data_IF_914147552265
#
_entry.id   IF_914147552265
#
_cell.length_a   1.000
_cell.length_b   1.000
_cell.length_c   1.000
_cell.angle_alpha   90.00
_cell.angle_beta   90.00
_cell.angle_gamma   90.00
#
_symmetry.space_group_name_H-M   'P 1'
#
loop_
_entity.id
_entity.type
_entity.pdbx_description
1 polymer ?
#
# COMPACT_ATOMS: atom_id res chain seq x y z
N UNK A 1 3.86 -3.36 -9.48
CA UNK A 1 3.06 -3.13 -10.38
C UNK A 1 1.54 -4.30 -9.29
N UNK A 2 0.73 -3.85 -9.17
CA UNK A 2 -0.23 -4.00 -8.06
C UNK A 2 -2.36 -4.55 -9.37
N UNK A 3 -2.79 -5.87 -9.10
CA UNK A 3 -3.58 -5.75 -9.42
C UNK A 3 -4.89 -5.23 -8.97
N UNK A 4 -5.85 -4.30 -9.19
CA UNK A 4 -6.68 -4.21 -8.38
C UNK A 4 -8.27 -4.22 -9.33
N UNK A 5 -9.25 -4.82 -8.82
CA UNK A 5 -10.32 -4.96 -9.72
C UNK A 5 -10.15 -5.02 -11.21
N UNK A 6 -9.48 -6.03 -11.68
CA UNK A 6 -8.95 -6.82 -13.12
C UNK A 6 -7.92 -5.30 -13.63
N UNK A 7 -7.47 -4.31 -13.23
CA UNK A 7 -6.85 -3.72 -14.02
C UNK A 7 -5.60 -3.48 -12.89
N UNK A 8 -4.14 -3.08 -13.83
CA UNK A 8 -2.71 -3.48 -13.15
C UNK A 8 -2.74 -1.57 -12.93
N UNK A 9 -2.35 -1.64 -11.92
CA UNK A 9 -1.87 0.04 -11.38
C UNK A 9 -0.56 -0.20 -11.06
N UNK A 10 0.85 1.08 -11.74
CA UNK A 10 1.64 1.34 -10.74
C UNK A 10 2.02 1.10 -9.59
N UNK A 11 2.56 1.21 -8.53
CA UNK A 11 2.81 1.76 -7.37
C UNK A 11 2.81 3.11 -7.11
N UNK A 12 3.53 3.67 -8.04
CA UNK A 12 3.28 5.38 -8.21
C UNK A 12 1.49 5.59 -8.01
N UNK A 13 0.83 5.38 -9.25
CA UNK A 13 -0.40 5.53 -9.26
C UNK A 13 -1.42 5.13 -8.13
N UNK A 14 -1.02 4.19 -7.07
CA UNK A 14 -1.59 3.72 -6.04
C UNK A 14 -1.12 4.84 -4.78
N UNK A 15 0.23 5.08 -4.85
CA UNK A 15 0.47 6.11 -3.84
C UNK A 15 0.04 7.56 -4.15
N UNK A 16 -0.02 7.96 -5.52
CA UNK A 16 -0.67 9.47 -5.56
C UNK A 16 -2.75 9.13 -5.27
N UNK A 17 -2.92 7.81 -5.46
CA UNK A 17 -4.44 8.02 -5.17
C UNK A 17 -4.50 7.69 -3.67
N UNK A 18 -3.58 7.21 -2.97
CA UNK A 18 -3.82 7.10 -1.48
C UNK A 18 -3.64 8.35 -0.89
N UNK A 19 -2.78 9.03 -1.33
CA UNK A 19 -1.87 10.60 -1.01
C UNK A 19 -3.25 11.43 -0.80
N UNK A 20 -4.11 11.35 -2.33
CA UNK A 20 -4.79 12.05 -2.65
C UNK A 20 -5.96 11.76 -1.27
N UNK A 21 -6.28 10.79 -0.98
CA UNK A 21 -7.18 10.41 0.14
C UNK A 21 -6.87 10.77 1.55
N UNK A 22 -6.00 11.24 1.40
CA UNK A 22 -5.40 11.50 3.03
C UNK A 22 -4.55 10.48 3.97
N UNK A 23 -3.94 9.66 2.61
CA UNK A 23 -2.70 8.56 3.22
C UNK A 23 -1.48 9.27 3.38
N UNK A 24 -0.51 9.29 4.51
CA UNK A 24 0.39 8.96 4.87
C UNK A 24 1.76 7.95 4.01
N UNK A 25 2.41 8.07 2.84
CA UNK A 25 3.32 6.95 2.43
C UNK A 25 4.44 7.33 3.15
N UNK A 26 4.34 5.81 3.90
CA UNK A 26 6.16 5.87 4.29
C UNK A 26 6.93 4.53 3.66
N UNK A 27 8.08 4.82 3.23
CA UNK A 27 9.06 3.27 2.92
C UNK A 27 9.39 3.02 3.87
N UNK A 28 9.92 1.96 4.19
CA UNK A 28 10.50 1.30 5.40
C UNK A 28 11.92 0.30 5.28
N UNK A 29 12.63 0.09 5.48
CA UNK A 29 13.61 -0.75 5.64
C UNK A 29 13.75 -2.05 6.42
N UNK A 30 13.29 -3.25 5.86
CA UNK A 30 12.75 -4.24 6.87
C UNK A 30 13.57 -5.75 7.32
N UNK A 31 14.43 -5.30 6.23
CA UNK A 31 16.14 -6.22 6.50
C UNK A 31 17.30 -5.46 5.83
N UNK A 32 18.07 -5.46 7.04
CA UNK A 32 19.13 -4.90 7.03
C UNK A 32 20.42 -6.37 6.67
N UNK A 33 19.94 -7.65 7.05
CA UNK A 33 20.76 -8.25 6.87
C UNK A 33 22.13 -8.34 5.88
N UNK A 34 23.41 -7.49 5.90
CA UNK A 34 24.46 -7.99 4.89
C UNK A 34 24.27 -9.22 3.92
N UNK A 35 23.75 -10.19 3.92
CA UNK A 35 23.61 -11.23 3.45
C UNK A 35 22.66 -11.54 2.24
N UNK A 36 21.64 -11.06 2.77
CA UNK A 36 20.24 -10.36 2.28
C UNK A 36 20.02 -9.14 1.21
N UNK A 37 19.68 -8.78 0.46
CA UNK A 37 19.47 -7.50 -0.44
C UNK A 37 18.30 -6.88 0.46
N UNK A 38 18.58 -5.42 0.67
CA UNK A 38 17.83 -4.91 1.57
C UNK A 38 16.50 -4.42 1.25
N UNK A 39 15.76 -5.07 2.05
CA UNK A 39 13.93 -5.44 1.72
C UNK A 39 13.44 -3.93 2.07
N UNK A 40 13.04 -3.65 1.41
CA UNK A 40 11.91 -2.35 1.62
C UNK A 40 10.44 -2.83 1.05
N UNK A 41 9.41 -1.93 2.18
CA UNK A 41 8.11 -2.04 2.58
C UNK A 41 7.63 -0.67 2.26
N UNK A 42 6.69 -0.80 1.56
CA UNK A 42 5.88 0.80 1.45
C UNK A 42 4.72 0.59 2.10
N UNK A 43 4.16 1.49 3.34
CA UNK A 43 2.84 1.57 4.00
C UNK A 43 2.14 2.47 3.73
N UNK A 44 1.20 2.50 3.43
CA UNK A 44 0.25 4.10 3.43
C UNK A 44 -1.13 3.91 4.83
N UNK A 45 -0.13 5.22 5.99
CA UNK A 45 -1.03 5.00 7.19
C UNK A 45 -2.04 6.64 7.46
N UNK A 46 -2.98 6.05 7.89
CA UNK A 46 -3.91 7.18 8.18
C UNK A 46 -3.58 8.11 9.53
N UNK A 47 -3.51 8.94 10.14
CA UNK A 47 -3.57 9.68 11.09
C UNK A 47 -3.49 8.78 12.47
N UNK A 48 -2.36 8.98 13.27
CA UNK A 48 -1.63 7.75 14.19
C UNK A 48 -1.54 6.55 14.17
N UNK A 49 -1.66 6.24 12.82
CA UNK A 49 -1.76 4.29 12.35
C UNK A 49 0.05 4.10 12.33
N UNK A 50 0.19 2.44 13.38
CA UNK A 50 1.54 2.27 13.15
C UNK A 50 1.73 1.32 11.95
N UNK A 51 3.02 1.64 11.44
CA UNK A 51 3.58 0.85 10.15
C UNK A 51 3.42 -0.74 10.56
N UNK A 52 2.58 -1.73 10.04
CA UNK A 52 1.83 -3.08 10.15
C UNK A 52 1.81 -3.33 8.59
N UNK A 53 1.54 -5.05 8.77
CA UNK A 53 0.98 -5.85 7.67
C UNK A 53 -0.08 -5.51 7.10
N UNK A 54 -1.31 -5.04 7.19
CA UNK A 54 -2.68 -4.64 7.31
C UNK A 54 -2.61 -2.91 6.22
N UNK A 55 -1.19 -2.04 7.08
CA UNK A 55 -0.93 -0.95 6.59
C UNK A 55 -0.05 -1.09 5.41
N UNK A 56 0.32 -1.97 4.90
CA UNK A 56 0.65 -2.07 3.76
C UNK A 56 0.32 -1.66 2.54
N UNK A 57 1.03 -0.60 1.55
CA UNK A 57 0.27 -0.33 0.25
C UNK A 57 -0.39 -1.25 -0.48
N UNK A 58 0.10 -2.26 -1.03
CA UNK A 58 -0.90 -3.13 -1.72
C UNK A 58 -2.22 -3.48 -0.80
N UNK A 59 -2.26 -3.74 0.42
CA UNK A 59 -3.36 -4.07 1.38
C UNK A 59 -3.89 -3.02 1.55
N UNK A 60 -3.90 -1.74 1.68
CA UNK A 60 -4.82 -0.38 1.71
C UNK A 60 -5.45 -0.32 0.53
N UNK A 61 -4.55 -0.39 -0.58
CA UNK A 61 -4.90 -0.66 -1.83
C UNK A 61 -5.73 -1.12 -2.41
N UNK A 62 -6.11 -2.05 -2.19
CA UNK A 62 -7.11 -3.33 -2.42
C UNK A 62 -7.97 -3.05 -1.50
N UNK A 63 -7.71 -2.85 0.19
CA UNK A 63 -9.32 -2.83 0.41
C UNK A 63 -9.94 -1.34 0.46
N UNK A 64 -9.09 0.02 -0.34
CA UNK A 64 -9.52 1.24 -0.65
C UNK A 64 -10.27 1.12 -2.21
N UNK A 65 -9.33 0.57 -3.09
CA UNK A 65 -9.98 0.47 -4.48
C UNK A 65 -10.87 -0.87 -4.70
N UNK A 66 -10.87 -1.89 -3.95
CA UNK A 66 -11.81 -3.21 -4.21
C UNK A 66 -13.17 -2.90 -3.61
N UNK A 67 -13.72 -1.96 -4.00
CA UNK A 67 -15.33 -1.67 -3.67
C UNK A 67 -16.20 -2.52 -4.37
N UNK A 68 -16.26 -3.98 -3.21
CA UNK A 68 -17.14 -4.81 -3.63
C UNK A 68 -18.37 -4.25 -4.06
N UNK A 69 -18.96 -5.23 -5.41
CA UNK A 69 -20.05 -4.44 -5.75
C UNK A 69 -21.22 -4.99 -5.08
N UNK A 70 -22.10 -3.90 -5.21
CA UNK A 70 -23.07 -3.97 -4.42
C UNK A 70 -24.04 -4.95 -4.64
N UNK A 71 -24.34 -5.85 -3.59
CA UNK A 71 -25.82 -7.02 -4.42
C UNK A 71 -26.73 -6.47 -4.33
N UNK A 72 -27.22 -5.85 -5.20
CA UNK A 72 -28.69 -5.20 -5.22
C UNK A 72 -28.75 -4.12 -3.88
#
# INVERSE_FOLDING_TARGET
MIKINCHWYSNEEIKEALEKKGYTIVTLEVSTDPRDYPLYETYALKTEEEPGTLNLLKSVALREFQKKPLLI
#
